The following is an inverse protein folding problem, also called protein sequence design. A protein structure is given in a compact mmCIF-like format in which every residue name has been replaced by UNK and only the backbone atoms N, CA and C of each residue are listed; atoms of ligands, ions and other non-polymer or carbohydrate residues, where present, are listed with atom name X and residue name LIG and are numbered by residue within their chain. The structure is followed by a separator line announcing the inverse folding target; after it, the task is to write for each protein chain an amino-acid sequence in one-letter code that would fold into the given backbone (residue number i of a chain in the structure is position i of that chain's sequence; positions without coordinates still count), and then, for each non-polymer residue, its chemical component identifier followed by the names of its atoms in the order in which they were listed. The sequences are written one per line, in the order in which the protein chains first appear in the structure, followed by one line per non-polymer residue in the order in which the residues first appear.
data_IF_718983267738
#
_entry.id   IF_718983267738
#
_cell.length_a   1.000
_cell.length_b   1.000
_cell.length_c   1.000
_cell.angle_alpha   90.00
_cell.angle_beta   90.00
_cell.angle_gamma   90.00
#
_symmetry.space_group_name_H-M   'P 1'
#
loop_
_entity.id
_entity.type
_entity.pdbx_description
1 polymer ?
#
# COMPACT_ATOMS: atom_id res chain seq x y z
N UNK A 1 37.45 19.12 20.99
CA UNK A 1 36.87 19.12 20.17
C UNK A 1 35.77 18.27 19.22
N UNK A 2 34.69 18.22 20.62
CA UNK A 2 33.80 16.77 19.46
C UNK A 2 33.15 17.62 18.33
N UNK A 3 32.99 16.69 17.59
CA UNK A 3 32.84 17.81 16.81
C UNK A 3 31.20 18.00 16.29
N UNK A 4 30.77 18.97 16.16
CA UNK A 4 29.15 19.17 16.13
C UNK A 4 28.21 19.21 15.27
N UNK A 5 27.67 18.29 15.89
CA UNK A 5 26.35 17.77 14.94
C UNK A 5 26.00 18.58 13.90
N UNK A 6 26.16 18.15 12.64
CA UNK A 6 25.62 19.03 11.47
C UNK A 6 23.87 18.87 11.35
N UNK A 7 23.05 20.36 11.23
CA UNK A 7 22.24 20.44 11.26
C UNK A 7 21.17 19.02 10.27
N UNK A 8 20.59 18.54 11.05
CA UNK A 8 19.65 17.90 10.36
C UNK A 8 18.65 18.73 9.33
N UNK A 9 18.98 18.11 8.11
CA UNK A 9 18.01 18.66 6.85
C UNK A 9 16.69 18.25 7.41
N UNK A 10 16.03 19.21 8.36
CA UNK A 10 14.41 18.60 8.22
C UNK A 10 13.69 18.74 7.06
N UNK A 11 13.80 18.52 6.18
CA UNK A 11 13.04 18.81 5.05
C UNK A 11 11.05 18.19 5.33
N UNK A 12 10.46 19.85 6.29
CA UNK A 12 9.07 19.13 6.43
C UNK A 12 8.78 18.90 5.01
N UNK A 13 7.90 17.84 4.93
CA UNK A 13 6.99 17.43 3.49
C UNK A 13 6.35 18.62 3.00
N UNK A 14 5.71 19.54 4.26
CA UNK A 14 5.21 20.77 3.64
C UNK A 14 5.74 21.62 3.07
N UNK A 15 6.88 21.53 3.16
CA UNK A 15 7.49 22.55 2.13
C UNK A 15 7.70 22.60 0.82
N UNK A 16 7.56 20.99 0.16
CA UNK A 16 7.22 21.32 -1.22
C UNK A 16 6.17 21.17 -1.53
N UNK A 17 6.35 22.74 -2.20
CA UNK A 17 5.23 23.02 -3.23
C UNK A 17 4.91 22.21 -4.29
N UNK A 18 4.24 20.87 -4.52
CA UNK A 18 3.88 20.32 -5.62
C UNK A 18 2.59 21.40 -5.86
N UNK A 19 2.85 22.25 -7.29
CA UNK A 19 1.59 22.89 -7.30
C UNK A 19 0.62 21.43 -8.09
N UNK A 20 -0.28 21.69 -7.31
CA UNK A 20 -1.66 20.66 -8.13
C UNK A 20 -1.69 21.28 -9.24
N UNK A 21 -1.90 22.66 -10.09
CA UNK A 21 -2.63 23.41 -10.72
C UNK A 21 -2.11 23.76 -11.45
N UNK A 22 -0.90 23.09 -12.78
CA UNK A 22 -0.52 23.39 -13.96
C UNK A 22 -0.17 22.26 -14.25
N UNK A 23 -1.55 22.23 -15.59
CA UNK A 23 -1.81 20.51 -16.36
C UNK A 23 -0.88 20.53 -17.32
N UNK A 24 0.16 20.57 -16.65
CA UNK A 24 1.46 21.05 -18.53
C UNK A 24 1.97 19.37 -18.41
N UNK A 25 1.45 18.58 -19.82
CA UNK A 25 1.82 17.31 -19.65
C UNK A 25 3.48 16.74 -19.60
N UNK A 26 4.29 15.82 -19.24
CA UNK A 26 5.47 15.88 -18.95
C UNK A 26 6.19 16.20 -20.18
N UNK A 27 5.91 15.62 -21.14
CA UNK A 27 6.15 16.13 -22.69
C UNK A 27 6.60 17.10 -23.15
N UNK A 28 5.01 17.88 -22.67
CA UNK A 28 5.40 19.37 -23.13
C UNK A 28 6.38 20.74 -22.33
N UNK A 29 6.37 19.74 -20.79
CA UNK A 29 7.85 20.51 -19.90
C UNK A 29 8.98 20.15 -20.99
N UNK A 30 9.24 19.04 -21.10
CA UNK A 30 10.56 18.41 -21.83
C UNK A 30 10.88 19.53 -22.98
N UNK A 31 9.75 19.54 -24.15
CA UNK A 31 9.84 20.26 -24.95
C UNK A 31 10.49 22.00 -24.66
N UNK A 32 9.51 22.29 -23.74
CA UNK A 32 9.71 23.82 -23.46
C UNK A 32 11.03 23.96 -22.94
N UNK A 33 11.35 23.29 -22.20
CA UNK A 33 12.77 23.14 -21.21
C UNK A 33 13.82 22.54 -22.80
N UNK A 34 13.66 22.31 -23.37
CA UNK A 34 14.53 22.21 -24.56
C UNK A 34 14.87 23.35 -25.46
N UNK A 35 14.00 23.59 -25.56
CA UNK A 35 13.65 25.23 -26.70
C UNK A 35 14.75 26.01 -25.64
N UNK A 36 14.20 26.10 -24.53
CA UNK A 36 15.18 26.91 -23.43
C UNK A 36 16.24 26.81 -23.96
N UNK A 37 16.91 25.73 -23.80
CA UNK A 37 18.11 25.44 -23.67
C UNK A 37 18.88 24.91 -25.19
N UNK A 38 18.07 25.50 -26.23
CA UNK A 38 18.59 25.25 -27.52
C UNK A 38 19.08 24.21 -27.93
N UNK A 39 18.65 22.86 -27.36
CA UNK A 39 18.81 21.53 -27.76
C UNK A 39 17.85 20.74 -28.17
N UNK A 40 17.96 19.46 -28.86
CA UNK A 40 16.84 18.71 -28.44
C UNK A 40 16.30 18.09 -27.62
N UNK A 41 14.94 18.00 -27.29
CA UNK A 41 14.17 16.78 -25.96
C UNK A 41 15.22 15.75 -25.96
N UNK A 42 15.78 15.28 -27.09
CA UNK A 42 16.61 14.03 -26.48
C UNK A 42 17.97 14.00 -26.13
N UNK A 43 18.32 15.20 -25.91
CA UNK A 43 19.59 15.27 -25.94
C UNK A 43 20.16 15.57 -24.07
N UNK A 44 20.70 15.20 -24.15
CA UNK A 44 21.82 14.51 -22.60
C UNK A 44 21.86 15.83 -21.85
N UNK A 45 21.94 17.18 -22.38
CA UNK A 45 21.88 18.44 -21.74
C UNK A 45 20.72 18.60 -21.08
N UNK A 46 19.61 18.02 -21.37
CA UNK A 46 18.62 18.16 -21.04
C UNK A 46 18.03 18.02 -19.74
N UNK A 47 18.65 16.51 -19.94
CA UNK A 47 18.89 15.40 -18.71
C UNK A 47 19.95 16.27 -17.72
N UNK A 48 20.89 16.61 -17.66
CA UNK A 48 21.62 17.30 -16.87
C UNK A 48 21.11 18.88 -15.99
N UNK A 49 20.09 19.49 -16.88
CA UNK A 49 19.79 20.50 -16.43
C UNK A 49 18.69 20.33 -15.34
N UNK A 50 17.69 19.13 -15.59
CA UNK A 50 16.29 18.22 -14.74
C UNK A 50 17.42 18.10 -13.81
N UNK A 51 18.10 17.43 -13.52
CA UNK A 51 19.04 17.14 -12.30
C UNK A 51 19.87 18.41 -11.70
N UNK A 52 20.01 19.31 -12.37
CA UNK A 52 20.52 20.38 -11.43
C UNK A 52 19.85 21.23 -11.09
N UNK A 53 18.39 21.26 -11.07
CA UNK A 53 16.77 21.49 -11.19
C UNK A 53 16.25 20.81 -10.00
N UNK A 54 16.05 19.74 -10.01
CA UNK A 54 15.73 19.12 -9.36
C UNK A 54 15.87 19.04 -7.58
N UNK A 55 14.89 19.93 -6.66
CA UNK A 55 14.82 19.82 -5.46
C UNK A 55 15.62 19.08 -4.71
N UNK A 56 14.96 17.90 -4.82
CA UNK A 56 15.39 16.19 -4.22
C UNK A 56 16.39 15.69 -4.63
N UNK A 57 17.32 16.21 -5.55
CA UNK A 57 18.52 15.34 -5.86
C UNK A 57 19.72 15.00 -4.50
N UNK A 58 19.74 15.47 -3.41
CA UNK A 58 20.40 15.66 -2.45
C UNK A 58 19.70 14.45 -1.57
N UNK A 59 18.76 14.03 -2.01
CA UNK A 59 18.50 12.11 -1.32
C UNK A 59 19.01 11.43 -2.05
N UNK A 60 19.29 11.59 -3.04
CA UNK A 60 20.36 10.45 -3.33
C UNK A 60 21.23 10.09 -2.75
N UNK A 61 21.79 10.85 -1.89
CA UNK A 61 22.99 10.66 -1.46
C UNK A 61 22.48 9.82 0.06
N UNK A 62 21.74 10.00 0.38
CA UNK A 62 20.86 8.86 1.62
C UNK A 62 21.26 7.65 1.45
N UNK A 63 20.99 7.20 -0.34
CA UNK A 63 21.02 5.47 -0.36
C UNK A 63 22.76 4.81 -0.57
N UNK A 64 22.79 4.00 -0.61
CA UNK A 64 23.96 2.95 -0.99
C UNK A 64 23.48 2.52 -2.28
N UNK A 65 24.08 3.22 -3.40
CA UNK A 65 23.64 2.57 -4.94
C UNK A 65 25.00 1.63 -5.22
N UNK A 66 24.40 0.63 -5.95
CA UNK A 66 26.11 -0.32 -6.15
C UNK A 66 26.36 0.07 -7.30
N UNK A 67 27.25 -0.29 -7.13
CA UNK A 67 28.66 0.07 -8.59
C UNK A 67 28.20 -1.31 -9.31
N UNK A 68 28.62 -0.80 -10.66
CA UNK A 68 28.48 -1.83 -12.07
C UNK A 68 28.93 -3.29 -11.70
N UNK A 69 30.36 -2.92 -11.78
CA UNK A 69 31.59 -4.03 -10.90
C UNK A 69 30.69 -4.97 -10.07
N UNK A 70 29.91 -4.67 -9.07
CA UNK A 70 29.94 -5.55 -7.86
C UNK A 70 28.20 -6.16 -8.47
N UNK A 71 27.55 -6.41 -9.57
CA UNK A 71 26.37 -6.78 -10.49
C UNK A 71 26.40 -8.00 -11.05
N UNK A 72 25.39 -8.98 -11.45
CA UNK A 72 25.75 -10.07 -12.04
C UNK A 72 24.03 -10.17 -12.80
N UNK A 73 24.49 -10.76 -14.16
CA UNK A 73 25.37 -10.38 -14.65
C UNK A 73 26.16 -9.29 -15.86
N UNK A 74 27.27 -9.02 -15.48
CA UNK A 74 27.67 -7.75 -15.99
C UNK A 74 28.40 -7.84 -16.94
N UNK A 75 28.78 -7.74 -18.24
CA UNK A 75 29.81 -7.77 -18.87
C UNK A 75 30.98 -6.29 -18.77
N UNK A 76 31.93 -6.92 -18.12
CA UNK A 76 33.10 -4.93 -18.08
C UNK A 76 33.96 -4.73 -19.37
N UNK A 77 33.03 -5.82 -20.52
CA UNK A 77 34.10 -5.21 -21.90
C UNK A 77 32.88 -4.41 -22.68
N UNK A 78 31.73 -3.79 -21.86
CA UNK A 78 30.52 -2.97 -22.47
C UNK A 78 30.50 -1.70 -21.40
N UNK A 79 31.12 -2.00 -20.18
CA UNK A 79 30.74 -1.04 -19.15
C UNK A 79 31.49 -0.51 -18.40
N UNK A 80 31.42 0.52 -17.82
CA UNK A 80 32.65 1.22 -16.72
C UNK A 80 32.21 0.36 -15.54
N UNK A 81 33.21 -0.18 -15.18
CA UNK A 81 32.76 -0.49 -13.70
C UNK A 81 32.90 -0.34 -12.15
N UNK A 82 33.01 0.83 -12.46
CA UNK A 82 33.15 2.19 -11.20
C UNK A 82 31.85 3.11 -11.23
N UNK A 83 31.27 3.12 -12.18
CA UNK A 83 30.12 3.62 -12.33
C UNK A 83 28.98 3.37 -11.51
N UNK A 84 28.16 4.27 -10.82
CA UNK A 84 26.72 3.51 -10.47
C UNK A 84 26.29 2.72 -11.29
N UNK A 85 25.67 1.64 -10.84
CA UNK A 85 24.24 1.01 -11.42
C UNK A 85 23.20 1.86 -12.01
N UNK A 86 22.34 1.63 -13.38
CA UNK A 86 21.22 2.12 -13.45
C UNK A 86 20.15 1.47 -12.36
N UNK A 87 19.50 1.74 -11.30
CA UNK A 87 18.89 0.79 -10.71
C UNK A 87 17.15 1.55 -10.82
N UNK A 88 16.74 0.26 -11.94
CA UNK A 88 15.43 0.64 -12.08
C UNK A 88 14.03 -0.80 -11.45
N UNK A 89 14.94 -1.09 -10.22
CA UNK A 89 14.21 -1.68 -9.56
C UNK A 89 13.30 -1.83 -8.11
N UNK A 90 13.46 -0.40 -7.68
CA UNK A 90 12.91 0.25 -6.63
C UNK A 90 11.74 -0.56 -6.36
N UNK A 91 10.95 -0.51 -7.12
CA UNK A 91 9.73 -1.26 -7.17
C UNK A 91 9.51 -2.05 -6.35
N UNK A 92 10.52 -2.83 -6.72
CA UNK A 92 10.35 -4.85 -6.34
C UNK A 92 11.52 -4.62 -4.98
N UNK A 93 12.63 -4.08 -5.05
CA UNK A 93 13.76 -4.09 -3.50
C UNK A 93 14.15 -2.55 -3.45
N UNK A 94 13.72 -2.03 -2.84
CA UNK A 94 13.81 -0.68 -2.48
C UNK A 94 15.89 -0.77 -1.88
N UNK A 95 16.10 0.50 -2.28
CA UNK A 95 17.96 0.63 -1.86
C UNK A 95 18.04 0.68 -0.57
N UNK A 96 19.00 0.40 -0.43
CA UNK A 96 19.39 0.13 1.01
C UNK A 96 19.29 1.69 1.75
N UNK A 97 18.51 2.63 2.45
CA UNK A 97 19.15 4.14 3.09
C UNK A 97 20.10 4.24 4.05
N UNK A 98 21.39 4.71 3.81
CA UNK A 98 22.79 4.52 4.87
C UNK A 98 22.52 4.69 6.00
N UNK A 99 21.35 5.08 6.36
CA UNK A 99 21.32 4.88 8.06
C UNK A 99 20.89 3.49 8.56
N UNK A 100 20.50 2.94 8.17
CA UNK A 100 20.01 1.51 8.48
C UNK A 100 20.94 0.65 9.41
N UNK A 101 22.36 1.13 8.96
CA UNK A 101 23.43 0.30 10.00
C UNK A 101 23.38 0.87 11.34
N UNK A 102 23.32 2.39 11.34
CA UNK A 102 23.39 2.86 12.36
C UNK A 102 22.07 2.98 13.51
N UNK A 103 20.90 2.72 12.93
CA UNK A 103 19.78 2.14 13.84
C UNK A 103 19.26 1.20 14.08
N UNK A 104 20.32 -0.06 13.70
CA UNK A 104 20.11 -1.16 14.25
C UNK A 104 21.30 -1.24 15.05
N UNK A 105 22.66 -0.55 15.17
CA UNK A 105 23.85 -0.81 16.10
C UNK A 105 23.00 0.34 17.14
N UNK A 106 22.55 1.20 17.24
CA UNK A 106 21.40 1.80 18.43
C UNK A 106 20.83 0.59 19.14
N UNK A 107 19.91 0.15 18.41
CA UNK A 107 19.07 -1.22 19.16
C UNK A 107 19.71 -2.47 19.97
N UNK A 108 21.23 -2.83 18.82
CA UNK A 108 21.80 -4.06 19.31
C UNK A 108 22.68 -3.66 20.82
N UNK A 109 23.00 -2.27 20.53
CA UNK A 109 23.82 -1.62 22.07
C UNK A 109 22.58 -1.40 22.94
N UNK A 110 21.66 -1.36 22.71
CA UNK A 110 20.63 -1.16 24.13
C UNK A 110 20.88 -2.59 24.54
N UNK A 111 20.61 -3.59 23.50
CA UNK A 111 19.99 -4.43 24.00
C UNK A 111 21.44 -5.91 25.08
N UNK A 112 22.47 -4.94 24.10
CA UNK A 112 23.81 -5.60 25.08
C UNK A 112 24.32 -5.34 26.30
N UNK A 113 23.54 -3.70 26.53
CA UNK A 113 23.85 -3.13 27.81
C UNK A 113 22.97 -2.96 28.80
N UNK A 114 21.48 -3.07 28.52
CA UNK A 114 20.26 -3.29 29.78
C UNK A 114 19.56 -4.14 29.41
N UNK A 115 19.79 -5.27 28.37
CA UNK A 115 18.62 -6.32 28.38
C UNK A 115 17.39 -6.32 28.48
N UNK A 116 16.62 -7.18 29.26
CA UNK A 116 15.33 -6.98 29.21
C UNK A 116 14.54 -5.39 29.45
N UNK A 117 15.13 -4.80 29.94
CA UNK A 117 14.92 -3.11 30.43
C UNK A 117 15.11 -2.46 29.27
N UNK A 118 15.20 -3.28 27.96
CA UNK A 118 15.19 -1.90 26.72
C UNK A 118 13.39 -1.98 26.09
N UNK A 119 12.69 -3.18 27.20
CA UNK A 119 11.26 -3.11 26.39
C UNK A 119 11.00 -1.56 27.30
N UNK A 120 11.15 -0.68 27.84
CA UNK A 120 10.74 -0.04 28.57
C UNK A 120 11.28 1.09 28.42
N UNK A 121 12.62 1.53 28.15
CA UNK A 121 13.51 1.96 28.02
C UNK A 121 14.39 2.67 26.36
N UNK A 122 14.80 3.93 26.48
CA UNK A 122 15.27 3.97 25.25
C UNK A 122 14.33 4.57 24.04
N UNK A 123 14.91 5.47 23.21
CA UNK A 123 14.28 5.53 22.67
C UNK A 123 13.48 5.45 21.44
N UNK A 124 13.56 3.89 21.47
CA UNK A 124 12.76 3.09 20.85
C UNK A 124 12.20 1.46 21.83
N UNK A 125 11.12 1.86 23.11
CA UNK A 125 11.42 0.94 24.09
C UNK A 125 10.23 -0.12 22.77
N UNK A 126 11.14 -1.07 23.14
CA UNK A 126 10.67 -2.45 22.11
C UNK A 126 9.12 -2.60 22.33
N UNK A 127 8.62 -2.84 23.09
CA UNK A 127 7.14 -3.07 23.88
C UNK A 127 6.23 -2.13 22.82
N UNK A 128 6.32 -0.90 22.49
CA UNK A 128 6.27 0.09 21.44
C UNK A 128 7.08 0.25 20.18
N UNK A 129 7.28 -0.65 19.87
CA UNK A 129 8.65 -0.09 18.60
C UNK A 129 8.32 0.06 18.07
N UNK A 130 6.82 -0.33 16.75
CA UNK A 130 5.98 -0.07 16.21
C UNK A 130 5.28 1.12 16.00
N UNK A 131 5.00 1.54 17.41
CA UNK A 131 3.90 2.57 17.56
C UNK A 131 4.69 4.12 17.82
N UNK A 132 6.47 3.44 17.78
CA UNK A 132 6.92 4.62 17.56
C UNK A 132 7.05 5.80 15.98
N UNK A 133 7.21 4.28 15.65
CA UNK A 133 6.75 5.23 14.12
C UNK A 133 5.79 5.58 12.95
N UNK A 134 4.83 5.34 13.89
CA UNK A 134 3.40 5.36 13.23
C UNK A 134 3.25 6.33 12.48
N UNK A 135 3.11 7.74 13.10
CA UNK A 135 3.05 8.54 12.81
C UNK A 135 3.10 9.09 11.12
N UNK A 136 4.40 8.34 10.88
CA UNK A 136 5.23 9.17 9.95
C UNK A 136 4.69 8.16 8.82
N UNK A 137 4.00 7.26 8.95
CA UNK A 137 3.34 6.06 8.17
C UNK A 137 2.09 6.63 7.85
N UNK A 138 0.98 7.08 8.89
CA UNK A 138 0.19 7.74 8.68
C UNK A 138 0.15 8.87 7.79
N UNK A 139 1.04 9.79 7.83
CA UNK A 139 1.28 11.11 7.01
C UNK A 139 1.43 10.19 5.08
N UNK A 140 1.85 9.29 5.21
CA UNK A 140 2.35 9.10 4.39
C UNK A 140 1.29 8.30 3.38
N UNK A 141 0.43 7.36 4.34
CA UNK A 141 -1.36 7.12 3.46
C UNK A 141 -2.72 7.49 3.65
N UNK A 142 -1.69 9.11 4.44
CA UNK A 142 -3.15 10.10 4.63
C UNK A 142 -4.23 9.35 5.14
N UNK A 143 -3.63 8.96 6.64
CA UNK A 143 -4.69 8.10 7.89
C UNK A 143 -4.81 8.96 8.88
N UNK A 144 -5.26 8.39 9.86
CA UNK A 144 -5.14 8.93 11.46
C UNK A 144 -3.94 7.64 12.23
N UNK A 145 -3.37 8.08 12.52
CA UNK A 145 -2.29 7.40 13.87
C UNK A 145 -3.30 5.90 14.33
N UNK A 146 -4.72 6.07 15.04
CA UNK A 146 -5.23 4.70 15.26
C UNK A 146 -5.90 3.90 14.24
N UNK A 147 -5.51 4.29 12.99
CA UNK A 147 -5.82 3.41 11.57
C UNK A 147 -5.03 2.90 11.13
N UNK A 148 -3.22 2.90 11.99
CA UNK A 148 -2.72 1.99 11.27
C UNK A 148 -1.86 1.11 12.34
N UNK A 149 -1.58 0.05 12.03
CA UNK A 149 -0.45 -0.86 12.43
C UNK A 149 0.75 -1.34 11.51
N UNK A 150 1.64 -1.44 12.55
CA UNK A 150 2.83 -1.81 11.75
C UNK A 150 3.39 -3.10 12.22
N UNK A 151 3.01 -4.32 11.34
CA UNK A 151 3.07 -5.98 11.78
C UNK A 151 3.36 -6.75 10.54
N UNK A 152 4.04 -7.89 11.07
CA UNK A 152 3.99 -9.31 9.98
C UNK A 152 4.56 -8.73 8.97
N UNK A 153 4.07 -9.60 7.80
CA UNK A 153 4.20 -9.23 6.38
C UNK A 153 2.78 -8.96 5.73
N UNK A 154 2.80 -8.75 4.81
CA UNK A 154 1.78 -7.98 3.64
C UNK A 154 0.72 -9.15 3.93
N UNK A 155 0.92 -10.05 3.48
CA UNK A 155 -0.18 -11.55 2.67
C UNK A 155 -0.50 -11.51 4.64
N UNK A 156 0.30 -11.86 5.23
CA UNK A 156 -0.14 -12.24 6.69
C UNK A 156 -1.27 -11.11 7.05
N UNK A 157 -1.17 -10.00 7.06
CA UNK A 157 -2.10 -8.78 7.44
C UNK A 157 -2.70 -8.73 6.75
N UNK A 158 -3.22 -8.95 5.36
CA UNK A 158 -4.49 -8.92 4.19
C UNK A 158 -4.87 -10.18 4.57
N UNK A 159 -4.44 -11.42 5.56
CA UNK A 159 -5.42 -12.79 5.70
C UNK A 159 -5.96 -12.25 7.35
N UNK A 160 -5.34 -11.18 8.11
CA UNK A 160 -5.97 -10.83 9.38
C UNK A 160 -7.41 -10.14 9.16
N UNK A 161 -6.70 -9.27 7.99
CA UNK A 161 -8.16 -8.56 7.28
C UNK A 161 -9.31 -9.02 7.22
N UNK A 162 -8.75 -9.71 6.01
CA UNK A 162 -10.22 -10.61 5.36
C UNK A 162 -11.04 -11.36 6.34
N UNK A 163 -9.90 -12.25 7.33
CA UNK A 163 -10.79 -12.90 8.30
C UNK A 163 -11.71 -12.19 9.08
N UNK A 164 -11.82 -10.91 9.16
CA UNK A 164 -12.52 -10.05 10.23
C UNK A 164 -13.68 -9.43 8.99
N UNK A 165 -13.17 -8.85 7.67
CA UNK A 165 -14.15 -8.18 6.52
C UNK A 165 -14.55 -8.94 5.78
N UNK A 166 -14.52 -10.47 5.74
CA UNK A 166 -15.02 -11.26 4.76
C UNK A 166 -15.88 -12.29 5.38
N UNK A 167 -17.16 -11.67 5.77
CA UNK A 167 -18.13 -12.52 6.29
C UNK A 167 -19.52 -12.97 5.29
N UNK A 168 -18.86 -14.04 4.55
CA UNK A 168 -19.74 -14.55 3.28
C UNK A 168 -21.65 -14.78 4.14
N UNK A 169 -22.33 -14.47 3.52
CA UNK A 169 -23.95 -14.93 3.79
C UNK A 169 -24.45 -15.49 2.40
N UNK A 170 -25.68 -16.30 2.19
CA UNK A 170 -26.14 -17.06 1.41
C UNK A 170 -26.52 -15.81 0.20
N UNK A 171 -26.61 -14.67 0.04
CA UNK A 171 -26.97 -13.05 -0.49
C UNK A 171 -25.37 -12.58 -1.06
N UNK A 172 -24.47 -12.18 -0.32
CA UNK A 172 -23.36 -11.78 -0.70
C UNK A 172 -22.12 -12.54 -0.42
N UNK A 173 -22.00 -13.46 -0.77
CA UNK A 173 -20.30 -14.39 -0.49
C UNK A 173 -19.56 -13.91 -1.72
N UNK A 174 -19.06 -13.06 -2.55
CA UNK A 174 -18.16 -12.91 -3.65
C UNK A 174 -17.47 -12.24 -3.00
N UNK A 175 -16.14 -12.39 -4.03
CA UNK A 175 -14.66 -11.60 -3.44
C UNK A 175 -14.60 -11.39 -4.98
N UNK A 176 -14.61 -9.47 -5.22
CA UNK A 176 -14.27 -8.69 -6.51
C UNK A 176 -12.46 -8.49 -6.46
N UNK A 177 -11.72 -8.81 -7.50
CA UNK A 177 -10.10 -8.69 -7.71
C UNK A 177 -9.90 -8.30 -9.43
N UNK A 178 -8.79 -8.18 -9.31
CA UNK A 178 -8.42 -7.55 -10.94
C UNK A 178 -7.90 -9.44 -11.28
N UNK A 179 -7.97 -9.75 -12.58
CA UNK A 179 -7.64 -10.77 -13.24
C UNK A 179 -5.78 -10.53 -13.07
N UNK A 180 -5.35 -12.11 -13.12
CA UNK A 180 -3.43 -11.67 -12.65
C UNK A 180 -2.96 -11.04 -11.89
N UNK A 181 -4.07 -10.57 -10.79
CA UNK A 181 -3.58 -10.18 -9.52
C UNK A 181 -2.11 -10.36 -8.82
N UNK A 182 -1.20 -9.83 -8.33
CA UNK A 182 -0.56 -10.98 -7.32
C UNK A 182 -0.73 -12.30 -6.91
N UNK A 183 0.43 -13.06 -7.14
CA UNK A 183 0.07 -14.44 -6.90
C UNK A 183 -0.30 -14.41 -5.39
N UNK A 184 0.21 -14.11 -4.28
CA UNK A 184 0.33 -14.10 -3.18
C UNK A 184 -1.30 -13.60 -2.58
N UNK A 185 -1.74 -12.38 -3.17
CA UNK A 185 -3.20 -11.90 -3.41
C UNK A 185 -4.74 -12.55 -3.64
N UNK A 186 -4.00 -13.46 -5.06
CA UNK A 186 -5.08 -14.74 -5.65
C UNK A 186 -5.04 -15.81 -4.71
N UNK A 187 -3.98 -16.05 -3.96
CA UNK A 187 -4.19 -17.47 -2.71
C UNK A 187 -4.71 -16.66 -1.74
N UNK A 188 -4.92 -15.77 -1.07
CA UNK A 188 -5.98 -15.23 0.34
C UNK A 188 -7.09 -14.88 -0.25
N UNK A 189 -7.28 -14.72 -1.38
CA UNK A 189 -8.71 -14.75 -2.04
C UNK A 189 -9.40 -16.08 -1.75
N UNK A 190 -8.35 -16.77 -2.40
CA UNK A 190 -8.77 -18.06 -2.90
C UNK A 190 -8.84 -18.84 -1.53
N UNK A 191 -7.87 -18.92 -0.86
CA UNK A 191 -7.73 -19.80 0.92
C UNK A 191 -8.99 -19.16 0.95
N UNK A 192 -9.13 -17.96 1.49
CA UNK A 192 -10.30 -17.30 2.31
C UNK A 192 -11.89 -18.04 2.00
N UNK A 193 -12.46 -17.77 0.85
CA UNK A 193 -12.93 -18.92 -0.13
C UNK A 193 -13.33 -20.18 0.42
N UNK A 194 -12.22 -21.27 -0.08
CA UNK A 194 -12.27 -22.39 0.91
C UNK A 194 -12.19 -22.76 1.95
N UNK A 195 -12.38 -21.57 2.85
CA UNK A 195 -11.94 -21.45 4.48
C UNK A 195 -13.34 -21.27 4.73
N UNK A 196 -14.22 -21.19 4.10
CA UNK A 196 -15.87 -20.82 4.20
C UNK A 196 -16.55 -21.97 3.52
N UNK A 197 -16.01 -22.60 2.87
CA UNK A 197 -16.60 -23.61 2.25
C UNK A 197 -17.21 -23.09 0.39
N UNK A 198 -16.71 -22.40 0.16
CA UNK A 198 -17.42 -21.64 -0.73
C UNK A 198 -16.86 -21.93 -2.31
N UNK A 199 -17.70 -22.48 -3.40
CA UNK A 199 -17.21 -22.66 -4.75
C UNK A 199 -15.77 -21.78 -5.28
N UNK A 200 -14.55 -21.55 -5.26
CA UNK A 200 -13.69 -20.49 -5.88
C UNK A 200 -14.31 -19.77 -7.25
N UNK A 201 -14.59 -20.81 -8.10
CA UNK A 201 -15.10 -20.54 -9.51
C UNK A 201 -16.46 -19.64 -9.50
N UNK A 202 -17.45 -19.80 -8.70
CA UNK A 202 -18.67 -18.96 -8.31
C UNK A 202 -18.18 -17.55 -7.49
N UNK A 203 -17.31 -17.64 -6.57
CA UNK A 203 -17.24 -16.77 -5.64
C UNK A 203 -15.93 -15.48 -5.74
N UNK A 204 -15.12 -15.82 -6.71
CA UNK A 204 -13.70 -15.24 -7.19
C UNK A 204 -13.81 -14.81 -8.57
N UNK A 205 -14.69 -13.43 -8.31
CA UNK A 205 -14.86 -12.70 -9.74
C UNK A 205 -13.78 -11.68 -10.13
N UNK A 206 -13.18 -12.11 -11.49
CA UNK A 206 -12.13 -12.06 -11.82
C UNK A 206 -12.17 -11.11 -12.84
N UNK A 207 -11.68 -9.61 -12.63
CA UNK A 207 -12.31 -8.68 -13.95
C UNK A 207 -11.00 -8.81 -14.83
N UNK A 208 -11.39 -9.30 -15.85
CA UNK A 208 -10.31 -9.08 -16.98
C UNK A 208 -10.50 -7.81 -18.08
N UNK A 209 -9.06 -7.89 -18.22
CA UNK A 209 -9.47 -6.67 -19.71
C UNK A 209 -9.75 -7.09 -20.60
N UNK A 210 -10.45 -5.94 -21.24
CA UNK A 210 -11.10 -6.60 -23.26
C UNK A 210 -10.15 -6.89 -24.00
N UNK A 211 -10.47 -7.62 -25.39
CA UNK A 211 -9.66 -8.28 -25.72
C UNK A 211 -8.95 -7.91 -26.57
N UNK A 212 -7.58 -7.36 -26.53
CA UNK A 212 -6.34 -6.85 -27.14
C UNK A 212 -5.89 -5.65 -25.90
N UNK A 213 -6.54 -5.37 -24.94
CA UNK A 213 -5.87 -4.68 -24.05
C UNK A 213 -5.69 -5.36 -22.33
N UNK A 214 -4.71 -5.20 -22.35
CA UNK A 214 -3.77 -5.83 -20.55
C UNK A 214 -4.10 -4.83 -19.32
N UNK A 215 -4.45 -3.33 -19.29
CA UNK A 215 -5.24 -2.83 -18.21
C UNK A 215 -6.50 -2.93 -18.43
N UNK A 216 -6.97 -2.46 -17.12
CA UNK A 216 -8.38 -2.46 -17.04
C UNK A 216 -8.58 -0.94 -17.25
N UNK A 217 -10.31 -0.59 -18.21
CA UNK A 217 -10.96 0.45 -17.72
C UNK A 217 -11.49 0.92 -16.72
N UNK A 218 -11.82 2.01 -16.36
CA UNK A 218 -12.41 1.83 -14.78
C UNK A 218 -13.69 2.27 -15.24
N UNK A 219 -14.36 2.15 -16.63
CA UNK A 219 -15.90 2.27 -16.56
C UNK A 219 -16.38 0.83 -16.38
N UNK A 220 -15.51 -0.06 -16.58
CA UNK A 220 -15.70 -1.32 -16.90
C UNK A 220 -15.59 -2.14 -15.04
N UNK A 221 -14.99 -1.56 -14.25
CA UNK A 221 -14.92 -2.12 -13.03
C UNK A 221 -16.21 -1.42 -12.09
N UNK A 222 -16.33 -0.29 -13.10
CA UNK A 222 -17.98 0.50 -12.02
C UNK A 222 -18.63 -0.15 -12.56
N UNK A 223 -19.12 -0.62 -14.12
CA UNK A 223 -20.09 -1.65 -13.93
C UNK A 223 -20.20 -3.01 -13.86
N UNK A 224 -19.26 -3.98 -13.38
CA UNK A 224 -19.33 -5.22 -12.84
C UNK A 224 -19.95 -4.65 -11.24
N UNK A 225 -19.28 -3.47 -10.58
CA UNK A 225 -19.55 -3.29 -8.97
C UNK A 225 -21.16 -2.76 -9.50
N UNK A 226 -21.77 -2.43 -10.32
CA UNK A 226 -22.89 -1.88 -10.57
C UNK A 226 -23.89 -2.57 -10.57
N UNK A 227 -23.10 -4.22 -11.46
CA UNK A 227 -24.32 -4.94 -11.89
C UNK A 227 -24.17 -6.04 -11.09
N UNK A 228 -23.00 -6.47 -10.11
CA UNK A 228 -22.72 -7.50 -9.36
C UNK A 228 -23.01 -7.23 -7.64
N UNK A 229 -22.71 -6.03 -7.71
CA UNK A 229 -22.74 -5.38 -5.87
C UNK A 229 -22.88 -5.84 -5.09
N UNK A 230 -24.95 -6.46 -5.38
CA UNK A 230 -25.30 -6.99 -4.54
C UNK A 230 -24.92 -8.15 -3.41
N UNK A 231 -24.23 -9.06 -4.67
CA UNK A 231 -23.52 -10.49 -4.26
C UNK A 231 -22.20 -10.54 -3.65
N UNK A 232 -21.54 -9.30 -3.94
CA UNK A 232 -20.26 -9.18 -4.05
C UNK A 232 -19.94 -8.80 -1.80
N UNK A 233 -18.94 -9.21 -1.29
CA UNK A 233 -19.09 -9.30 -0.13
C UNK A 233 -18.01 -8.25 0.38
N UNK A 234 -16.54 -8.64 -0.38
CA UNK A 234 -15.20 -7.22 -0.63
C UNK A 234 -14.90 -7.43 -2.15
N UNK A 235 -14.38 -6.16 -2.50
CA UNK A 235 -14.00 -5.52 -3.24
C UNK A 235 -11.87 -5.61 -2.67
N UNK A 236 -11.14 -6.68 -3.29
CA UNK A 236 -9.46 -6.18 -3.30
C UNK A 236 -9.15 -6.68 -4.35
N UNK A 237 -8.84 -4.82 -4.69
CA UNK A 237 -7.76 -4.64 -5.59
C UNK A 237 -6.58 -4.17 -5.16
N UNK A 238 -5.62 -4.22 -5.83
CA UNK A 238 -4.09 -4.00 -5.97
C UNK A 238 -4.70 -1.91 -6.24
N UNK A 239 -3.80 -1.33 -5.39
CA UNK A 239 -3.63 0.00 -5.50
C UNK A 239 -3.10 0.47 -7.12
N UNK A 240 -1.64 -0.16 -7.11
CA UNK A 240 -0.92 -0.07 -8.73
C UNK A 240 -0.69 -1.22 -8.60
N UNK A 241 -1.20 -1.91 -10.20
CA UNK A 241 -0.86 -3.00 -10.54
C UNK A 241 0.16 -3.61 -10.85
N UNK A 242 0.96 -4.44 -10.29
CA UNK A 242 2.45 -4.84 -10.16
C UNK A 242 3.20 -5.19 -11.56
N UNK A 243 2.24 -5.91 -12.63
CA UNK A 243 2.78 -5.79 -13.87
C UNK A 243 2.52 -4.98 -14.70
N UNK A 244 1.43 -4.51 -14.90
CA UNK A 244 1.04 -3.48 -15.88
C UNK A 244 1.60 -2.01 -15.40
N UNK A 245 1.50 -1.64 -14.36
CA UNK A 245 2.33 -0.77 -13.63
C UNK A 245 0.51 0.80 -13.69
N UNK A 246 -0.55 0.03 -13.86
CA UNK A 246 -1.75 1.03 -13.68
C UNK A 246 -2.32 1.31 -12.33
N UNK A 247 -2.34 2.49 -12.35
CA UNK A 247 -2.96 2.91 -10.84
C UNK A 247 -4.51 2.57 -11.22
N UNK A 248 -5.31 2.01 -9.97
CA UNK A 248 -6.41 2.01 -10.06
C UNK A 248 -7.15 3.24 -8.94
N UNK A 249 -8.17 3.80 -10.03
CA UNK A 249 -8.85 4.92 -9.38
C UNK A 249 -9.61 4.54 -7.70
N UNK A 250 -8.86 4.31 -6.89
CA UNK A 250 -9.06 4.05 -5.47
C UNK A 250 -10.34 4.42 -5.02
N UNK A 251 -10.30 5.89 -4.70
CA UNK A 251 -11.55 6.60 -4.45
C UNK A 251 -12.89 6.56 -5.39
N UNK A 252 -12.90 6.44 -6.09
CA UNK A 252 -13.93 6.13 -7.39
C UNK A 252 -14.22 4.72 -6.88
N UNK A 253 -13.67 3.41 -7.07
CA UNK A 253 -14.24 2.09 -6.84
C UNK A 253 -14.42 2.29 -5.12
N UNK A 254 -13.96 2.41 -4.33
CA UNK A 254 -14.36 2.50 -2.60
C UNK A 254 -16.10 3.02 -2.56
N UNK A 255 -15.93 4.26 -2.94
CA UNK A 255 -17.42 4.83 -3.50
C UNK A 255 -18.17 3.80 -4.06
N UNK A 256 -17.69 3.38 -4.93
CA UNK A 256 -19.03 2.65 -5.98
C UNK A 256 -19.15 1.37 -5.53
N UNK A 257 -18.29 1.04 -4.48
CA UNK A 257 -18.59 -0.51 -3.77
C UNK A 257 -19.21 -0.66 -2.51
N UNK A 258 -19.17 0.65 -1.60
CA UNK A 258 -19.91 1.41 -0.37
C UNK A 258 -21.28 1.60 -0.61
N UNK A 259 -21.52 2.40 -1.81
CA UNK A 259 -22.99 2.97 -2.36
C UNK A 259 -24.02 1.90 -2.62
N UNK A 260 -23.58 0.45 -2.53
CA UNK A 260 -23.86 -0.79 -3.27
C UNK A 260 -24.98 -1.28 -1.38
N UNK A 261 -25.83 -0.42 -0.92
CA UNK A 261 -26.95 -0.96 0.20
C UNK A 261 -27.77 -1.76 -0.48
N UNK A 262 -27.55 -3.16 0.65
CA UNK A 262 -29.17 -4.05 0.32
C UNK A 262 -29.86 -2.81 1.17
N UNK A 263 -31.15 -2.75 0.46
CA UNK A 263 -32.24 -2.32 1.09
C UNK A 263 -33.19 -3.80 2.10
N UNK A 264 -32.69 -4.47 2.72
CA UNK A 264 -33.28 -5.21 3.98
C UNK A 264 -33.74 -4.34 5.48
N UNK A 265 -34.96 -4.50 4.41
CA UNK A 265 -36.19 -4.12 5.55
C UNK A 265 -36.23 -5.11 6.60
N UNK A 266 -35.70 -5.26 7.76
CA UNK A 266 -35.84 -5.91 8.46
C UNK A 266 -36.92 -5.35 9.95
N UNK A 267 -38.15 -6.04 9.30
CA UNK A 267 -39.53 -5.57 10.20
C UNK A 267 -39.37 -6.35 11.36
N UNK A 268 -38.52 -5.77 12.37
CA UNK A 268 -39.38 -6.46 14.04
C UNK A 268 -39.91 -5.87 14.64
N UNK A 269 -41.04 -6.68 14.59
CA UNK A 269 -42.37 -6.35 14.96
C UNK A 269 -41.97 -6.69 16.89
N UNK A 270 -41.23 -5.54 17.08
CA UNK A 270 -41.27 -5.62 19.15
C UNK A 270 -41.85 -4.55 19.25
N UNK A 271 -43.24 -4.51 19.44
CA UNK A 271 -43.74 -2.81 19.95
C UNK A 271 -43.32 -1.49 19.65
N UNK A 272 -43.65 -1.57 18.31
CA UNK A 272 -44.67 -0.08 17.57
C UNK A 272 -43.03 0.56 17.26
N UNK A 273 -42.00 0.10 17.35
CA UNK A 273 -40.44 0.61 16.95
C UNK A 273 -40.33 0.11 15.37
N UNK A 274 -40.15 0.58 14.51
CA UNK A 274 -39.68 0.36 13.54
C UNK A 274 -37.73 0.39 13.75
N UNK A 275 -37.22 -0.57 13.49
CA UNK A 275 -35.57 -0.66 12.88
C UNK A 275 -35.55 -0.78 11.88
N UNK A 276 -35.41 0.70 11.41
CA UNK A 276 -34.46 0.15 9.54
C UNK A 276 -32.77 -0.16 10.13
N UNK A 277 -32.45 -1.14 10.05
CA UNK A 277 -31.22 -1.75 9.72
C UNK A 277 -30.30 -1.52 7.94
N UNK A 278 -30.01 0.25 7.79
CA UNK A 278 -29.19 -0.43 6.87
C UNK A 278 -28.07 -1.04 6.83
N UNK A 279 -27.91 -2.23 5.95
CA UNK A 279 -26.74 -3.19 5.36
C UNK A 279 -25.92 -2.37 4.77
N UNK A 280 -24.59 -2.68 5.34
CA UNK A 280 -23.42 -1.87 4.74
C UNK A 280 -23.07 -2.20 3.27
N UNK A 281 -22.74 -1.71 2.24
CA UNK A 281 -22.63 -1.50 0.74
C UNK A 281 -21.33 -2.90 0.81
N UNK A 282 -20.83 -2.78 -0.58
CA UNK A 282 -19.50 -3.97 -0.22
C UNK A 282 -18.49 -3.11 0.79
N UNK A 283 -17.41 -3.81 1.32
CA UNK A 283 -16.54 -3.57 1.97
C UNK A 283 -14.95 -3.10 0.95
N UNK A 284 -14.59 -2.08 0.70
CA UNK A 284 -13.28 -2.37 -0.37
C UNK A 284 -12.10 -1.67 0.67
N UNK A 285 -11.52 -2.85 0.18
CA UNK A 285 -10.01 -2.95 0.24
C UNK A 285 -8.63 -2.88 -0.22
N UNK A 286 -7.31 -2.81 -0.32
CA UNK A 286 -6.11 -2.39 -1.28
C UNK A 286 -5.17 -2.89 -0.85
N UNK A 287 -4.70 -3.57 -1.12
CA UNK A 287 -3.44 -4.37 -1.39
C UNK A 287 -2.19 -2.38 -2.02
N UNK A 288 -1.41 -2.11 -0.99
CA UNK A 288 -0.68 -1.15 -1.45
C UNK A 288 0.77 -1.22 -1.72
N UNK A 289 1.06 -2.61 -2.15
CA UNK A 289 2.52 -2.81 -2.08
C UNK A 289 3.38 -2.00 -2.58
N UNK A 290 2.79 -1.36 -4.03
CA UNK A 290 3.08 -0.67 -5.08
C UNK A 290 2.77 0.93 -5.45
N UNK A 291 1.83 0.85 -4.35
CA UNK A 291 1.46 2.81 -4.20
C UNK A 291 2.02 3.34 -2.88
N UNK A 292 2.32 2.48 -1.61
CA UNK A 292 2.75 3.65 -0.33
C UNK A 292 3.96 3.50 -1.49
N UNK A 293 4.22 5.10 -0.76
CA UNK A 293 5.57 5.95 -0.74
C UNK A 293 6.26 5.68 -2.59
N UNK A 294 5.21 5.37 -3.20
CA UNK A 294 5.35 6.13 -4.79
C UNK A 294 3.82 7.18 -5.15
N UNK A 295 2.87 6.58 -5.17
CA UNK A 295 1.48 7.80 -5.59
C UNK A 295 1.12 8.72 -3.77
N UNK A 296 0.71 9.84 -4.30
CA UNK A 296 -0.07 10.13 -3.02
C UNK A 296 -1.44 9.12 -2.81
N UNK A 297 -1.38 9.13 -1.90
CA UNK A 297 -2.69 8.03 -0.48
C UNK A 297 -3.60 8.98 0.27
N UNK A 298 -4.68 8.89 0.20
CA UNK A 298 -5.37 9.92 1.40
C UNK A 298 -6.60 8.94 1.81
N UNK A 299 -6.30 7.32 2.60
CA UNK A 299 -6.92 6.74 2.88
C UNK A 299 -8.25 7.17 3.62
N UNK A 300 -8.06 7.55 4.50
CA UNK A 300 -8.77 8.37 5.30
C UNK A 300 -9.98 8.81 4.70
N UNK A 301 -9.51 9.86 3.95
CA UNK A 301 -10.59 10.67 3.13
C UNK A 301 -11.31 10.04 2.01
N UNK A 302 -10.63 8.97 1.66
CA UNK A 302 -11.49 8.59 0.58
C UNK A 302 -12.53 7.35 0.91
N UNK A 303 -12.30 6.90 2.03
CA UNK A 303 -13.11 6.18 3.16
C UNK A 303 -12.80 4.61 2.67
N UNK A 304 -11.75 4.55 2.71
CA UNK A 304 -10.97 3.17 2.37
C UNK A 304 -11.53 2.83 3.32
N UNK A 305 -11.90 1.24 2.93
CA UNK A 305 -12.10 0.28 4.60
C UNK A 305 -11.05 -0.65 5.54
N UNK A 306 -10.35 -0.92 4.39
CA UNK A 306 -8.95 -1.57 5.01
C UNK A 306 -7.86 -1.23 3.82
N UNK A 307 -6.37 -1.62 4.15
CA UNK A 307 -5.84 -1.68 3.16
C UNK A 307 -4.48 -2.27 3.97
N UNK A 308 -3.25 -2.92 3.51
CA UNK A 308 -2.23 -3.11 3.71
C UNK A 308 -1.23 -3.18 2.85
N UNK A 309 -0.11 -2.82 2.87
CA UNK A 309 1.10 -3.20 2.19
C UNK A 309 2.68 -3.40 2.56
N UNK A 310 3.30 -3.73 1.95
CA UNK A 310 4.85 -4.39 2.27
C UNK A 310 5.92 -2.50 2.09
N UNK A 311 6.69 -3.00 3.21
CA UNK A 311 8.28 -1.80 2.97
C UNK A 311 9.25 -1.99 2.46
N UNK A 312 9.63 -3.14 2.12
CA UNK A 312 10.41 -3.44 1.30
C UNK A 312 10.86 -3.09 -0.46
N UNK A 313 9.41 -2.40 -0.90
CA UNK A 313 9.68 -1.50 -2.00
C UNK A 313 10.36 -0.35 -1.90
N UNK A 314 9.15 0.81 -2.65
CA UNK A 314 9.45 2.17 -2.40
C UNK A 314 9.77 2.68 -0.69
N UNK A 315 9.42 1.55 -0.28
CA UNK A 315 9.64 2.51 1.21
C UNK A 315 10.97 1.81 1.70
N UNK A 316 11.85 1.18 0.96
CA UNK A 316 13.24 1.22 1.03
C UNK A 316 13.89 0.20 2.83
N UNK A 317 12.74 -0.53 3.17
CA UNK A 317 13.04 -1.47 4.27
C UNK A 317 14.06 -2.29 4.40
N UNK A 318 14.15 -2.32 3.28
CA UNK A 318 15.31 -4.05 3.26
C UNK A 318 14.59 -5.30 2.95
N UNK A 319 14.84 -6.41 2.34
CA UNK A 319 13.97 -7.71 1.83
C UNK A 319 13.04 -8.00 2.88
N UNK A 320 11.78 -8.50 2.77
CA UNK A 320 10.74 -8.73 3.94
C UNK A 320 10.68 -8.06 5.63
N UNK A 321 11.19 -7.11 5.37
CA UNK A 321 10.58 -5.94 6.05
C UNK A 321 9.53 -5.54 6.91
N UNK A 322 9.07 -4.80 7.62
CA UNK A 322 7.56 -5.18 8.29
C UNK A 322 6.85 -4.07 7.63
N UNK A 323 5.46 -5.21 7.86
CA UNK A 323 4.52 -4.56 6.40
C UNK A 323 3.59 -3.87 7.31
N UNK A 324 2.57 -3.02 7.04
CA UNK A 324 1.35 -2.28 7.46
C UNK A 324 0.60 -2.29 7.08
N UNK A 325 -0.65 -2.13 7.94
CA UNK A 325 -2.31 -2.52 7.66
C UNK A 325 -3.29 -0.99 7.83
N UNK A 326 -3.96 -0.90 7.25
CA UNK A 326 -4.70 0.21 7.46
C UNK A 326 -6.17 -0.33 8.03
N UNK A 327 -6.90 0.01 9.00
CA UNK A 327 -8.45 -0.19 9.11
C UNK A 327 -8.84 1.26 9.30
N UNK A 328 -10.21 1.57 8.52
CA UNK A 328 -10.40 2.96 8.80
C UNK A 328 -11.20 2.73 10.34
N UNK A 329 -11.66 4.28 10.68
CA UNK A 329 -11.66 4.14 12.43
C UNK A 329 -13.17 4.27 12.55
N UNK A 330 -14.12 4.24 11.16
CA UNK A 330 -15.86 4.11 11.47
C UNK A 330 -15.68 2.76 12.15
N UNK A 331 -14.82 1.53 11.37
CA UNK A 331 -14.74 0.02 11.91
C UNK A 331 -14.56 -0.44 13.62
N UNK A 332 -13.69 0.62 14.16
CA UNK A 332 -13.24 0.18 15.37
C UNK A 332 -14.24 -0.40 16.07
N UNK A 333 -15.48 0.18 16.02
CA UNK A 333 -16.80 -0.57 17.33
C UNK A 333 -16.89 -2.33 16.09
N UNK A 334 -17.32 -2.15 15.02
CA UNK A 334 -18.00 -2.95 14.59
C UNK A 334 -17.88 -4.33 13.45
N UNK A 335 -15.82 -3.90 13.63
CA UNK A 335 -15.20 -4.95 12.79
C UNK A 335 -14.20 -5.25 14.04
N UNK A 336 -14.09 -6.68 14.63
CA UNK A 336 -13.31 -7.16 15.76
C UNK A 336 -12.14 -8.12 14.46
N UNK A 337 -10.80 -7.92 15.51
CA UNK A 337 -10.00 -9.51 15.22
C UNK A 337 -10.49 -10.81 15.23
N UNK A 338 -10.37 -11.60 14.44
CA UNK A 338 -11.46 -12.76 14.21
C UNK A 338 -11.70 -13.69 15.53
N UNK A 339 -12.75 -13.59 16.65
CA UNK A 339 -12.59 -14.69 17.45
C UNK A 339 -13.26 -15.85 16.83
N UNK A 340 -13.24 -17.16 17.55
CA UNK A 340 -13.34 -18.26 17.74
C UNK A 340 -14.51 -18.30 18.03
N UNK A 341 -15.64 -18.59 16.98
CA UNK A 341 -17.07 -19.14 17.14
C UNK A 341 -17.19 -20.10 18.31
N UNK A 342 -17.12 -20.59 19.22
CA UNK A 342 -17.23 -21.66 19.99
C UNK A 342 -18.72 -21.42 19.73
N UNK A 343 -19.38 -22.67 18.66
CA UNK A 343 -19.98 -23.30 18.69
C UNK A 343 -20.06 -24.39 19.67
N UNK A 344 -20.93 -24.56 20.68
CA UNK A 344 -20.82 -25.58 21.46
C UNK A 344 -21.12 -26.74 20.40
N UNK A 345 -20.05 -27.46 20.20
CA UNK A 345 -20.86 -28.90 19.73
C UNK A 345 -21.42 -29.28 20.93
N UNK A 346 -22.67 -29.66 20.77
CA UNK A 346 -23.11 -30.36 21.82
C UNK A 346 -22.61 -31.69 21.95
N UNK A 347 -22.89 -32.27 22.80
CA UNK A 347 -22.46 -33.60 23.27
C UNK A 347 -23.02 -34.71 22.61
N UNK A 348 -22.55 -35.41 21.69
CA UNK A 348 -23.31 -36.54 20.99
C UNK A 348 -23.33 -37.78 22.19
#
# INVERSE_FOLDING_TARGET
MEPKPTSACQVKLNDLKMDPSSPVHPASILEQTALQLRCSPTDKKLAFHLDEKDELKHLRECFCVPRVKDLPPTDLTLVNGEESCVYFAGNSLGLQPRKVKTYLDEELDKWARIGVHGHFNGQRPWALADECIVDLMAELVGAKRQEIALMNGLTVNLHLQMLSFFKPTPRRYKILLEARAFPSDHYVVESQLRLHGLDVEKSMVLLQPRQGEETLRTEDILAVIEKEGDSIAVIMFSGVQYYTGQLFDIPRITRAGQKKMQPTVMIILISNLIIISFLQGCLVGFDLAHAVGNVELHLHDWGVDFACWCSYKYLNSGAGGLAGAYIYEKHSKSIKPAEKSLELLEPV
#
